data_IF_062371220308
#
_entry.id   IF_062371220308
#
_cell.length_a   1.000
_cell.length_b   1.000
_cell.length_c   1.000
_cell.angle_alpha   90.00
_cell.angle_beta   90.00
_cell.angle_gamma   90.00
#
_symmetry.space_group_name_H-M   'P 1'
#
loop_
_entity.id
_entity.type
_entity.pdbx_description
1 polymer ?
#
# COMPACT_ATOMS: atom_id res chain seq x y z
N UNK A 1 -20.85 11.67 16.60
CA UNK A 1 -20.53 12.62 15.78
C UNK A 1 -20.62 11.77 14.33
N UNK A 2 -20.67 12.73 13.10
CA UNK A 2 -20.07 12.01 12.25
C UNK A 2 -18.99 11.80 11.84
N UNK A 3 -18.64 10.73 12.46
CA UNK A 3 -16.98 9.85 12.54
C UNK A 3 -15.88 9.59 10.99
N UNK A 4 -16.83 9.60 9.91
CA UNK A 4 -16.02 9.58 8.43
C UNK A 4 -15.90 10.77 8.14
N UNK A 5 -16.36 11.44 8.20
CA UNK A 5 -16.42 12.95 7.63
C UNK A 5 -14.77 13.89 8.49
N UNK A 6 -14.67 13.47 9.91
CA UNK A 6 -13.63 13.93 10.79
C UNK A 6 -12.46 12.82 10.51
N UNK A 7 -12.65 12.11 9.99
CA UNK A 7 -11.34 10.83 9.49
C UNK A 7 -10.61 11.48 8.44
N UNK A 8 -11.17 11.80 7.15
CA UNK A 8 -10.93 12.51 6.22
C UNK A 8 -10.09 13.74 6.48
N UNK A 9 -10.96 15.21 7.33
CA UNK A 9 -10.48 16.22 7.70
C UNK A 9 -9.09 15.93 8.04
N UNK A 10 -9.14 15.38 9.32
CA UNK A 10 -7.70 14.90 9.29
C UNK A 10 -6.68 14.69 8.93
N UNK A 11 -6.58 13.46 8.04
CA UNK A 11 -5.88 13.63 7.24
C UNK A 11 -5.64 14.34 5.91
N UNK A 12 -6.46 15.08 5.72
CA UNK A 12 -6.60 16.31 4.79
C UNK A 12 -5.74 17.39 5.37
N UNK A 13 -5.76 17.29 6.53
CA UNK A 13 -5.06 18.81 7.10
C UNK A 13 -3.67 18.31 7.06
N UNK A 14 -3.64 17.02 7.33
CA UNK A 14 -1.87 16.63 7.54
C UNK A 14 -1.63 16.78 5.67
N UNK A 15 -1.89 16.60 4.77
CA UNK A 15 -1.78 16.76 3.26
C UNK A 15 -2.04 18.09 3.14
N UNK A 16 -2.57 19.10 3.97
CA UNK A 16 -2.66 20.44 3.62
C UNK A 16 -1.70 21.16 4.10
N UNK A 17 -0.99 20.62 5.51
CA UNK A 17 0.36 21.20 6.27
C UNK A 17 0.98 20.69 5.26
N UNK A 18 1.79 19.82 4.58
CA UNK A 18 2.62 19.16 3.73
C UNK A 18 2.23 19.91 2.32
N UNK A 19 1.93 20.14 1.61
CA UNK A 19 1.56 21.12 0.44
C UNK A 19 1.91 22.47 0.43
N UNK A 20 1.43 22.91 1.41
CA UNK A 20 1.94 24.62 1.80
C UNK A 20 3.41 24.44 2.29
N UNK A 21 3.91 23.65 3.03
CA UNK A 21 5.39 23.69 3.14
C UNK A 21 6.14 23.64 2.25
N UNK A 22 5.22 22.70 1.02
CA UNK A 22 6.27 22.37 -0.18
C UNK A 22 6.18 23.31 -1.09
N UNK A 23 5.05 23.90 -1.09
CA UNK A 23 5.24 25.28 -2.01
C UNK A 23 5.87 26.36 -2.24
N UNK A 24 6.90 26.09 -0.74
CA UNK A 24 7.84 27.19 -0.52
C UNK A 24 9.18 26.76 -1.07
N UNK A 25 8.96 25.55 -1.72
CA UNK A 25 10.64 24.50 -1.47
C UNK A 25 10.95 24.99 -3.04
N UNK A 26 12.43 24.98 -3.77
CA UNK A 26 12.36 25.28 -5.17
C UNK A 26 11.74 23.78 -5.92
N UNK A 27 11.61 22.57 -5.02
CA UNK A 27 11.44 21.02 -5.87
C UNK A 27 10.13 20.72 -4.60
N UNK A 28 8.64 21.33 -5.07
CA UNK A 28 7.99 20.99 -4.54
C UNK A 28 7.98 19.36 -4.19
N UNK A 29 7.66 18.76 -5.06
CA UNK A 29 7.81 17.36 -5.14
C UNK A 29 8.67 16.61 -4.47
N UNK A 30 10.10 16.36 -4.73
CA UNK A 30 11.27 16.23 -4.32
C UNK A 30 10.89 16.26 -2.70
N UNK A 31 10.55 17.20 -2.08
CA UNK A 31 10.39 18.00 -0.58
C UNK A 31 9.22 16.92 -0.35
N UNK A 32 8.19 16.87 -0.82
CA UNK A 32 7.15 16.38 -0.48
C UNK A 32 7.52 14.06 -0.51
N UNK A 33 8.11 13.91 -1.48
CA UNK A 33 8.52 12.74 -1.50
C UNK A 33 9.34 12.48 -0.67
N UNK A 34 10.44 13.06 0.07
CA UNK A 34 11.22 12.85 1.57
C UNK A 34 10.46 13.45 2.10
N UNK A 35 9.17 14.11 2.51
CA UNK A 35 8.07 14.52 4.06
C UNK A 35 7.35 13.53 4.38
N UNK A 36 7.38 12.60 3.90
CA UNK A 36 6.15 11.48 4.29
C UNK A 36 4.93 11.65 4.07
N UNK A 37 4.60 12.15 2.98
CA UNK A 37 3.36 12.83 1.88
C UNK A 37 2.33 11.99 1.43
N UNK A 38 3.55 10.08 1.35
CA UNK A 38 2.29 9.05 0.90
C UNK A 38 1.62 8.88 2.23
N UNK A 39 1.80 8.94 2.97
CA UNK A 39 1.08 8.28 4.25
C UNK A 39 -0.46 9.02 4.26
N UNK A 40 -0.49 10.35 4.42
CA UNK A 40 -2.09 10.90 4.20
C UNK A 40 -2.29 10.80 3.21
N UNK A 41 -2.09 10.10 2.20
CA UNK A 41 -2.61 10.15 0.83
C UNK A 41 -3.29 8.08 0.83
N UNK A 42 -2.30 7.47 1.19
CA UNK A 42 -2.95 5.79 1.29
C UNK A 42 -4.27 6.42 2.70
N UNK A 43 -4.17 7.30 3.95
CA UNK A 43 -4.94 6.86 4.47
C UNK A 43 -6.30 7.60 3.73
N UNK A 44 -6.34 8.76 2.95
CA UNK A 44 -7.37 9.02 2.31
C UNK A 44 -8.03 8.60 1.18
N UNK A 45 -7.07 7.61 0.56
CA UNK A 45 -7.19 6.39 -0.43
C UNK A 45 -8.17 5.46 0.31
N UNK A 46 -7.61 5.11 1.64
CA UNK A 46 -8.04 4.01 2.40
C UNK A 46 -9.73 4.55 2.54
N UNK A 47 -9.71 5.42 2.89
CA UNK A 47 -11.07 6.00 3.50
C UNK A 47 -12.02 6.07 2.21
N UNK A 48 -12.19 6.60 1.04
CA UNK A 48 -12.37 6.38 -0.21
C UNK A 48 -12.93 4.90 -0.68
N UNK A 49 -11.66 4.27 -0.58
CA UNK A 49 -11.91 3.25 -1.17
C UNK A 49 -13.06 2.48 -0.40
N UNK A 50 -12.88 2.39 1.19
CA UNK A 50 -14.35 1.93 1.80
C UNK A 50 -15.66 2.87 1.67
N UNK A 51 -15.82 3.92 1.73
CA UNK A 51 -16.77 4.39 1.45
C UNK A 51 -17.45 4.56 -0.13
N UNK A 52 -16.56 4.28 -1.06
CA UNK A 52 -17.21 3.25 -2.01
C UNK A 52 -17.86 2.43 -2.06
N UNK A 53 -17.54 1.28 -1.18
CA UNK A 53 -18.62 0.36 -0.96
C UNK A 53 -19.85 0.71 -0.17
N UNK A 54 -19.68 1.30 0.84
CA UNK A 54 -20.71 1.61 2.00
C UNK A 54 -21.54 3.27 2.01
N UNK A 55 -21.04 3.70 0.78
CA UNK A 55 -21.91 5.45 0.16
C UNK A 55 -22.36 5.47 -0.76
N UNK A 56 -21.84 7.08 -1.24
CA UNK A 56 -21.81 7.32 -2.73
C UNK A 56 -20.68 6.65 -3.89
N UNK A 57 -21.22 5.67 -4.25
CA UNK A 57 -19.85 5.04 -4.89
C UNK A 57 -19.21 6.16 -6.18
N UNK A 58 -20.19 6.73 -6.50
CA UNK A 58 -19.68 7.57 -7.81
C UNK A 58 -19.13 9.16 -7.21
N UNK A 59 -19.20 9.67 -6.12
CA UNK A 59 -18.24 10.88 -5.23
C UNK A 59 -17.01 9.74 -4.62
N UNK A 60 -17.27 9.06 -4.07
CA UNK A 60 -16.02 8.59 -3.33
C UNK A 60 -14.47 7.99 -4.50
N UNK A 61 -15.54 7.46 -5.54
CA UNK A 61 -14.89 7.05 -6.83
C UNK A 61 -13.89 8.26 -7.14
N UNK A 62 -14.33 9.13 -7.47
CA UNK A 62 -13.68 10.53 -7.83
C UNK A 62 -12.49 10.81 -6.83
N UNK A 63 -13.02 10.91 -5.70
CA UNK A 63 -12.12 11.26 -4.15
C UNK A 63 -10.62 10.19 -4.27
N UNK A 64 -11.04 8.73 -4.31
CA UNK A 64 -9.84 7.99 -4.66
C UNK A 64 -8.96 7.99 -5.93
N UNK A 65 -9.29 8.69 -6.65
CA UNK A 65 -8.84 8.72 -7.73
C UNK A 65 -7.75 9.55 -7.68
N UNK A 66 -8.05 11.09 -7.20
CA UNK A 66 -6.91 11.90 -6.79
C UNK A 66 -6.43 11.59 -6.04
N UNK A 67 -6.08 10.48 -4.55
CA UNK A 67 -5.17 10.29 -4.26
C UNK A 67 -4.49 9.43 -4.68
N UNK A 68 -5.05 8.25 -5.13
CA UNK A 68 -4.14 7.41 -6.15
C UNK A 68 -3.31 8.24 -6.97
N UNK A 69 -3.81 8.84 -7.88
CA UNK A 69 -2.86 9.93 -9.05
C UNK A 69 -1.50 10.32 -8.24
N UNK A 70 -1.36 10.44 -7.05
CA UNK A 70 -0.59 11.10 -6.38
C UNK A 70 0.30 10.17 -5.55
N UNK A 71 -0.29 9.37 -5.06
CA UNK A 71 0.46 7.38 -4.54
C UNK A 71 1.46 7.27 -5.74
N UNK A 72 0.35 6.52 -6.82
CA UNK A 72 1.44 5.85 -7.71
C UNK A 72 2.48 6.94 -8.80
N UNK A 73 2.23 7.96 -8.83
CA UNK A 73 3.06 9.17 -8.87
C UNK A 73 4.39 9.06 -7.96
N UNK A 74 4.29 9.02 -6.64
CA UNK A 74 4.64 9.06 -5.64
C UNK A 74 6.17 7.57 -5.39
N UNK A 75 4.88 6.53 -5.74
CA UNK A 75 5.48 5.09 -5.86
C UNK A 75 6.87 4.83 -7.01
N UNK A 76 6.45 5.75 -8.34
CA UNK A 76 7.33 6.11 -9.16
C UNK A 76 8.56 6.05 -9.00
N UNK A 77 8.90 7.68 -8.28
CA UNK A 77 10.08 8.29 -7.48
C UNK A 77 10.55 7.42 -6.99
N UNK A 78 9.63 6.51 -5.98
CA UNK A 78 10.22 5.81 -5.03
C UNK A 78 10.89 4.09 -4.98
N UNK A 79 10.44 3.91 -6.19
CA UNK A 79 11.13 2.95 -7.31
C UNK A 79 12.24 3.05 -7.65
N UNK A 80 12.62 3.89 -9.09
CA UNK A 80 13.98 4.39 -8.71
C UNK A 80 14.60 4.82 -8.19
N UNK A 81 14.34 5.81 -7.18
CA UNK A 81 15.29 6.15 -5.83
C UNK A 81 16.22 4.96 -5.52
N UNK A 82 14.98 4.47 -4.99
CA UNK A 82 15.05 3.23 -3.84
C UNK A 82 16.43 2.11 -4.25
N UNK A 83 16.16 1.72 -5.96
CA UNK A 83 16.95 0.92 -6.72
C UNK A 83 18.39 1.60 -7.04
N UNK A 84 18.26 2.87 -7.52
CA UNK A 84 19.21 3.58 -7.23
C UNK A 84 20.25 3.57 -6.46
N UNK A 85 19.63 3.85 -5.07
CA UNK A 85 20.26 4.23 -4.19
C UNK A 85 21.07 2.77 -3.39
N UNK A 86 20.27 1.72 -3.66
CA UNK A 86 20.93 0.04 -3.42
C UNK A 86 22.17 0.06 -4.32
N UNK A 87 21.71 -0.03 -5.64
CA UNK A 87 22.58 -0.36 -6.35
C UNK A 87 24.11 0.32 -6.86
N UNK A 88 23.67 2.01 -6.04
CA UNK A 88 24.84 2.99 -6.10
C UNK A 88 26.09 2.12 -5.02
N UNK A 89 25.97 1.35 -3.71
CA UNK A 89 26.13 0.24 -3.07
C UNK A 89 27.18 -0.74 -3.52
N UNK A 90 26.46 -1.36 -4.79
CA UNK A 90 27.44 -2.14 -5.17
C UNK A 90 28.60 -2.26 -6.49
N UNK A 91 29.42 -2.06 -5.98
CA UNK A 91 30.75 -1.47 -7.21
C UNK A 91 30.87 -2.30 -8.23
N UNK A 92 30.07 -3.74 -8.19
CA UNK A 92 29.87 -4.26 -9.68
C UNK A 92 29.15 -4.11 -10.89
N UNK A 93 28.28 -3.26 -10.01
CA UNK A 93 26.99 -2.33 -10.51
C UNK A 93 27.83 -1.31 -11.80
N UNK A 94 26.90 -1.30 -12.67
CA UNK A 94 27.94 -0.20 -13.92
C UNK A 94 27.37 0.98 -13.06
N UNK A 95 28.28 2.31 -13.62
CA UNK A 95 28.09 3.74 -13.14
C UNK A 95 26.47 3.90 -14.32
N UNK A 96 26.54 3.29 -15.71
CA UNK A 96 25.21 3.47 -16.32
C UNK A 96 24.23 3.04 -15.98
N UNK A 97 24.06 1.87 -15.55
CA UNK A 97 22.65 1.44 -14.74
C UNK A 97 22.18 2.89 -13.81
N UNK A 98 23.68 2.57 -12.84
CA UNK A 98 23.05 3.72 -11.68
C UNK A 98 22.56 5.17 -12.10
N UNK A 99 22.97 5.93 -13.25
CA UNK A 99 22.69 7.05 -13.64
C UNK A 99 21.53 6.95 -14.29
N UNK A 100 20.90 5.89 -15.07
CA UNK A 100 20.16 5.92 -15.38
C UNK A 100 18.56 5.96 -14.57
N UNK A 101 19.19 5.01 -13.56
CA UNK A 101 18.03 4.74 -12.40
C UNK A 101 17.56 6.33 -11.76
N UNK A 102 18.84 7.04 -11.60
CA UNK A 102 18.49 8.12 -11.10
C UNK A 102 17.98 9.63 -11.66
N UNK A 103 18.38 9.37 -13.19
CA UNK A 103 17.49 10.08 -14.20
C UNK A 103 15.97 9.78 -14.45
N UNK A 104 15.78 8.57 -14.13
CA UNK A 104 14.57 8.49 -14.22
C UNK A 104 13.70 8.79 -13.19
N UNK A 105 14.73 8.89 -11.84
CA UNK A 105 13.93 9.05 -10.67
C UNK A 105 13.83 10.96 -10.66
N UNK A 106 14.76 11.57 -11.21
CA UNK A 106 14.44 13.16 -11.71
C UNK A 106 13.56 13.37 -12.70
N UNK A 107 13.16 12.35 -13.89
CA UNK A 107 11.71 12.76 -14.45
C UNK A 107 10.46 12.11 -13.69
N UNK A 108 10.60 11.26 -13.30
CA UNK A 108 9.36 10.94 -11.79
C UNK A 108 9.35 12.28 -10.96
N UNK A 109 10.29 13.00 -10.39
CA UNK A 109 10.30 14.25 -9.52
C UNK A 109 9.36 15.53 -10.37
N UNK A 110 10.34 15.32 -11.94
CA UNK A 110 9.83 16.69 -12.36
C UNK A 110 8.10 16.62 -13.22
N UNK A 111 7.73 15.09 -13.32
CA UNK A 111 6.27 14.70 -14.07
C UNK A 111 5.11 15.17 -12.63
N UNK A 112 5.94 14.75 -11.31
CA UNK A 112 5.14 14.60 -10.05
C UNK A 112 4.55 16.90 -9.85
N UNK A 113 5.85 17.26 -10.53
CA UNK A 113 5.84 18.90 -9.55
C UNK A 113 4.40 19.12 -11.06
N UNK A 114 4.48 19.21 -12.37
CA UNK A 114 3.84 19.32 -13.15
C UNK A 114 2.29 18.73 -13.25
N UNK A 115 2.05 17.24 -12.33
CA UNK A 115 1.26 16.52 -12.13
C UNK A 115 0.70 17.73 -11.15
N UNK A 116 1.01 18.13 -9.93
CA UNK A 116 0.73 18.74 -8.77
C UNK A 116 0.33 20.03 -9.15
N UNK A 117 0.61 20.46 -10.41
CA UNK A 117 0.22 22.27 -10.76
C UNK A 117 -1.19 22.09 -11.67
N UNK A 118 -0.99 21.22 -12.53
CA UNK A 118 -2.20 20.93 -13.30
C UNK A 118 -3.23 20.21 -12.93
N UNK A 119 -3.65 19.60 -11.18
CA UNK A 119 -4.17 19.17 -10.82
C UNK A 119 -4.85 19.81 -9.95
N UNK A 120 -4.38 20.86 -9.91
CA UNK A 120 -4.98 22.33 -8.57
C UNK A 120 -4.02 21.87 -7.26
N UNK A 121 -3.77 21.22 -6.98
CA UNK A 121 -3.17 21.21 -5.79
C UNK A 121 -1.86 21.91 -4.92
N UNK A 122 -1.04 22.56 -6.27
CA UNK A 122 -0.46 23.37 -5.66
C UNK A 122 -0.30 24.58 -6.96
N UNK A 123 0.15 25.58 -6.75
CA UNK A 123 0.26 27.10 -7.76
C UNK A 123 -0.63 28.00 -7.59
N UNK A 124 -0.90 29.00 -8.32
CA UNK A 124 -2.11 29.66 -7.87
C UNK A 124 -3.61 29.79 -7.86
N UNK A 125 -4.04 28.58 -9.06
CA UNK A 125 -5.28 28.01 -8.91
C UNK A 125 -5.35 26.63 -7.85
N UNK A 126 -4.54 26.44 -6.36
CA UNK A 126 -4.34 25.28 -5.45
C UNK A 126 -5.99 25.33 -4.55
N UNK A 127 -6.45 24.62 -5.07
CA UNK A 127 -8.40 24.94 -4.68
C UNK A 127 -8.63 23.29 -4.45
N UNK A 128 -7.91 22.18 -4.76
CA UNK A 128 -7.89 21.00 -4.58
C UNK A 128 -8.60 20.34 -3.30
N UNK A 129 -7.81 20.92 -2.52
CA UNK A 129 -8.07 20.26 -1.19
C UNK A 129 -9.53 20.61 -0.45
N UNK A 130 -9.58 22.22 -1.00
CA UNK A 130 -11.26 22.96 -0.62
C UNK A 130 -12.18 22.15 -1.40
N UNK A 131 -11.77 21.93 -2.58
CA UNK A 131 -12.89 20.93 -3.25
C UNK A 131 -13.12 19.75 -2.87
N UNK A 132 -12.21 19.15 -2.25
CA UNK A 132 -12.60 18.44 -1.31
C UNK A 132 -13.81 18.31 -0.54
N UNK A 133 -13.28 19.07 0.50
CA UNK A 133 -13.39 19.30 1.81
C UNK A 133 -15.36 19.77 1.43
N UNK A 134 -15.63 20.60 0.71
CA UNK A 134 -17.11 20.70 0.08
C UNK A 134 -17.66 19.34 -0.31
N UNK A 135 -17.27 18.22 -1.17
CA UNK A 135 -17.48 17.65 -1.36
C UNK A 135 -17.89 16.45 -0.32
N UNK A 136 -16.92 16.50 0.94
CA UNK A 136 -17.59 16.20 1.93
C UNK A 136 -18.46 16.09 3.00
N UNK A 137 -18.59 17.95 2.92
CA UNK A 137 -20.05 18.34 3.56
C UNK A 137 -20.76 17.79 3.41
N UNK A 138 -21.05 17.93 2.12
CA UNK A 138 -22.35 17.49 1.09
C UNK A 138 -22.90 16.05 0.90
N UNK A 139 -21.78 15.21 1.68
CA UNK A 139 -21.73 13.58 1.89
C UNK A 139 -22.85 13.00 2.80
N UNK A 140 -23.72 12.51 2.50
CA UNK A 140 -24.98 11.90 3.66
C UNK A 140 -24.30 10.84 4.94
N UNK A 141 -23.40 10.78 5.56
CA UNK A 141 -22.63 10.41 6.28
C UNK A 141 -23.39 9.54 7.14
N UNK A 142 -23.23 7.92 7.33
CA UNK A 142 -23.80 6.92 7.97
C UNK A 142 -23.83 7.42 9.73
N UNK A 143 -24.41 7.06 10.07
CA UNK A 143 -24.48 7.21 12.00
C UNK A 143 -23.28 5.83 12.60
N UNK A 144 -22.58 6.63 13.92
CA UNK A 144 -21.40 5.63 14.08
C UNK A 144 -21.60 4.00 13.92
N UNK A 145 -22.84 3.31 14.69
CA UNK A 145 -23.45 1.96 14.55
C UNK A 145 -23.94 1.84 13.30
N UNK A 146 -24.24 2.39 12.37
CA UNK A 146 -24.72 1.84 11.66
C UNK A 146 -23.20 1.73 10.13
N UNK A 147 -21.97 2.54 10.51
CA UNK A 147 -20.85 2.92 9.79
C UNK A 147 -20.08 1.78 9.89
N UNK A 148 -19.86 1.08 11.17
CA UNK A 148 -19.69 0.20 11.58
C UNK A 148 -19.78 -1.39 11.55
N UNK A 149 -20.97 -1.26 11.44
CA UNK A 149 -21.20 -2.62 9.95
C UNK A 149 -21.24 -2.76 8.71
N UNK A 150 -21.81 -1.30 7.89
CA UNK A 150 -21.29 -1.61 6.65
C UNK A 150 -19.41 -1.57 6.87
N UNK A 151 -18.67 -1.31 7.42
CA UNK A 151 -17.18 -1.94 7.78
C UNK A 151 -16.67 -2.97 7.84
N UNK A 152 -17.88 -3.52 8.69
CA UNK A 152 -17.81 -5.19 8.77
C UNK A 152 -18.20 -6.05 7.28
N UNK A 153 -18.68 -5.57 7.02
CA UNK A 153 -19.34 -6.40 5.74
C UNK A 153 -18.67 -6.13 4.68
N UNK A 154 -18.12 -4.72 4.64
CA UNK A 154 -17.24 -4.36 3.05
C UNK A 154 -15.61 -5.26 3.66
N UNK A 155 -15.43 -5.56 4.91
CA UNK A 155 -14.40 -6.67 5.05
C UNK A 155 -14.44 -7.57 4.47
N UNK A 156 -16.02 -8.59 4.77
CA UNK A 156 -16.14 -9.87 4.30
C UNK A 156 -16.19 -9.82 2.70
N UNK A 157 -16.44 -8.92 2.07
CA UNK A 157 -16.43 -8.66 0.65
C UNK A 157 -15.54 -8.85 -0.11
N UNK A 158 -14.47 -7.85 0.84
CA UNK A 158 -12.81 -7.60 0.36
C UNK A 158 -12.35 -8.89 0.74
N UNK A 159 -12.40 -9.26 1.74
CA UNK A 159 -11.90 -10.83 2.15
C UNK A 159 -12.34 -12.35 0.58
N UNK A 160 -13.44 -12.04 0.78
CA UNK A 160 -14.12 -12.82 -0.20
C UNK A 160 -13.64 -12.35 -1.33
N UNK A 161 -13.05 -11.77 -2.38
CA UNK A 161 -12.56 -11.14 -3.34
C UNK A 161 -11.71 -11.59 -3.68
N UNK A 162 -10.58 -11.20 -2.74
CA UNK A 162 -9.17 -11.99 -2.43
C UNK A 162 -9.28 -13.73 -2.78
N UNK A 163 -10.04 -14.21 -1.57
CA UNK A 163 -9.80 -15.66 -1.65
C UNK A 163 -10.64 -15.94 -3.22
N UNK A 164 -11.42 -15.18 -3.80
CA UNK A 164 -11.47 -15.59 -5.15
C UNK A 164 -10.82 -15.60 -6.30
N UNK A 165 -9.85 -14.44 -6.43
CA UNK A 165 -8.72 -13.79 -6.81
C UNK A 165 -7.73 -15.05 -6.66
N UNK A 166 -7.16 -15.37 -5.61
CA UNK A 166 -6.53 -16.55 -5.35
C UNK A 166 -6.60 -18.02 -5.45
N UNK A 167 -7.92 -18.11 -5.61
CA UNK A 167 -8.61 -19.40 -6.58
C UNK A 167 -8.47 -19.71 -7.96
N UNK A 168 -9.23 -18.54 -8.40
CA UNK A 168 -8.79 -18.46 -9.84
C UNK A 168 -7.91 -18.29 -10.27
N UNK A 169 -6.83 -18.30 -10.14
CA UNK A 169 -5.10 -18.45 -10.19
C UNK A 169 -4.78 -19.80 -9.81
N UNK A 170 -5.76 -20.77 -9.16
CA UNK A 170 -5.04 -21.74 -8.47
C UNK A 170 -3.96 -21.86 -7.69
N UNK A 171 -3.18 -20.34 -7.41
CA UNK A 171 -2.10 -20.14 -6.81
C UNK A 171 -1.25 -20.10 -7.68
N UNK A 172 -1.26 -19.99 -9.01
CA UNK A 172 -0.35 -19.94 -9.74
C UNK A 172 -0.09 -18.60 -10.31
N UNK A 173 2.13 -18.28 -10.41
CA UNK A 173 1.80 -17.10 -10.53
C UNK A 173 3.36 -16.92 -11.55
N UNK A 174 2.76 -16.09 -12.41
CA UNK A 174 3.65 -15.89 -14.05
C UNK A 174 4.36 -14.41 -14.22
N UNK A 175 4.07 -13.81 -12.96
CA UNK A 175 4.47 -12.37 -13.15
C UNK A 175 4.43 -11.48 -11.68
N UNK A 176 5.62 -11.22 -11.56
CA UNK A 176 6.47 -10.50 -9.94
C UNK A 176 5.13 -9.66 -9.68
N UNK A 177 4.84 -8.52 -11.13
CA UNK A 177 3.79 -6.98 -10.49
C UNK A 177 2.23 -7.84 -10.62
N UNK A 178 2.12 -7.99 -11.87
CA UNK A 178 0.41 -8.69 -12.11
C UNK A 178 0.03 -9.43 -11.00
N UNK A 179 0.77 -10.53 -10.74
CA UNK A 179 0.49 -11.33 -9.84
C UNK A 179 0.97 -11.18 -8.13
N UNK A 180 2.28 -11.67 -7.77
CA UNK A 180 2.49 -11.40 -6.50
C UNK A 180 2.56 -9.83 -5.93
N UNK A 181 2.09 -8.86 -6.76
CA UNK A 181 2.63 -7.53 -6.41
C UNK A 181 0.70 -7.05 -6.09
N UNK A 182 0.15 -7.53 -6.84
CA UNK A 182 -1.16 -7.26 -7.05
C UNK A 182 -1.74 -7.93 -5.71
N UNK A 183 -1.58 -9.09 -5.60
CA UNK A 183 -2.23 -9.81 -4.00
C UNK A 183 -1.85 -9.28 -3.34
N UNK A 184 -0.16 -8.96 -2.75
CA UNK A 184 0.15 -8.34 -1.82
C UNK A 184 -0.56 -6.88 -1.56
N UNK A 185 -1.38 -5.95 -2.85
CA UNK A 185 -1.63 -4.78 -2.66
C UNK A 185 -3.31 -4.96 -2.03
N UNK A 186 -3.61 -5.77 -2.96
CA UNK A 186 -5.14 -6.28 -1.96
C UNK A 186 -4.78 -6.50 -0.44
N UNK A 187 -4.25 -7.32 -0.18
CA UNK A 187 -3.82 -7.85 1.52
C UNK A 187 -3.60 -6.58 2.20
N UNK A 188 -2.58 -5.73 1.55
CA UNK A 188 -2.09 -4.88 2.21
C UNK A 188 -3.18 -3.77 2.84
N UNK A 189 -4.32 -3.57 1.55
CA UNK A 189 -5.92 -2.63 2.36
C UNK A 189 -6.18 -2.94 3.57
N UNK A 190 -6.43 -4.56 4.17
CA UNK A 190 -7.27 -4.82 5.47
C UNK A 190 -5.89 -4.18 5.96
N UNK A 191 -4.65 -4.52 6.60
CA UNK A 191 -4.08 -3.83 7.00
C UNK A 191 -3.85 -2.28 7.40
N UNK A 192 -4.44 -1.45 5.92
CA UNK A 192 -4.08 -0.12 6.53
C UNK A 192 -5.63 0.18 7.25
N UNK A 193 -6.48 -0.10 6.72
CA UNK A 193 -7.51 0.49 7.11
C UNK A 193 -7.98 0.30 8.70
N UNK A 194 -7.29 0.05 9.95
CA UNK A 194 -7.39 0.49 11.30
C UNK A 194 -6.19 1.63 11.66
N UNK A 195 -5.38 1.72 10.43
CA UNK A 195 -5.10 3.12 10.73
C UNK A 195 -5.80 4.36 10.29
N UNK A 196 -6.38 4.29 9.06
CA UNK A 196 -7.35 4.95 7.97
C UNK A 196 -8.37 5.43 9.36
N UNK A 197 -9.02 4.36 9.62
CA UNK A 197 -10.05 4.59 10.60
C UNK A 197 -10.17 5.24 12.05
N UNK A 198 -8.68 5.42 12.14
CA UNK A 198 -8.28 6.41 13.62
C UNK A 198 -9.03 5.59 14.55
N UNK A 199 -8.87 4.52 15.15
CA UNK A 199 -9.35 3.78 16.58
C UNK A 199 -10.37 3.10 16.63
N UNK A 200 -11.02 3.04 15.56
CA UNK A 200 -12.64 2.26 15.44
C UNK A 200 -12.62 0.52 14.67
N UNK A 201 -11.38 0.83 14.48
CA UNK A 201 -11.19 -0.98 14.03
C UNK A 201 -9.92 -1.32 14.80
N UNK A 202 -9.96 -2.54 15.80
CA UNK A 202 -9.37 -2.97 16.77
C UNK A 202 -8.84 -3.86 16.50
N UNK A 203 -7.62 -4.65 17.40
CA UNK A 203 -7.59 -6.19 17.41
C UNK A 203 -7.90 -6.65 18.87
N UNK A 204 -8.52 -8.04 18.86
CA UNK A 204 -9.39 -8.17 20.27
C UNK A 204 -8.19 -9.75 19.87
N UNK A 205 -8.04 -10.13 21.32
CA UNK A 205 -7.52 -11.37 21.99
C UNK A 205 -8.08 -12.32 21.61
N UNK A 206 -7.60 -13.30 20.69
CA UNK A 206 -8.43 -14.82 20.98
C UNK A 206 -7.70 -15.65 22.42
N UNK A 207 -8.70 -15.99 23.19
CA UNK A 207 -8.88 -17.49 23.84
C UNK A 207 -7.95 -18.00 23.71
N UNK A 208 -8.13 -18.31 22.85
CA UNK A 208 -6.62 -19.74 22.25
C UNK A 208 -6.41 -19.43 20.40
N UNK A 209 -4.92 -19.73 20.63
CA UNK A 209 -4.62 -20.01 19.42
C UNK A 209 -4.70 -20.79 18.56
N UNK A 210 -4.59 -20.92 17.28
CA UNK A 210 -4.77 -22.39 16.68
C UNK A 210 -3.07 -22.41 16.55
N UNK A 211 -2.27 -23.89 16.92
CA UNK A 211 -1.21 -23.95 16.60
C UNK A 211 -0.39 -23.49 15.26
N UNK A 212 -1.20 -23.87 14.05
CA UNK A 212 -0.83 -23.87 12.83
C UNK A 212 -0.26 -22.19 12.31
N UNK A 213 -0.75 -20.96 13.02
CA UNK A 213 -0.49 -19.72 13.18
C UNK A 213 1.04 -19.69 13.78
N UNK A 214 1.26 -20.37 14.61
CA UNK A 214 2.90 -20.14 15.20
C UNK A 214 4.03 -19.84 14.56
N UNK A 215 3.87 -20.59 13.22
CA UNK A 215 4.68 -19.86 11.93
C UNK A 215 4.89 -18.53 12.17
N UNK A 216 3.59 -17.60 12.16
CA UNK A 216 3.65 -16.69 11.39
C UNK A 216 3.69 -15.29 11.97
N UNK A 217 3.44 -15.42 13.73
CA UNK A 217 4.13 -14.82 14.71
C UNK A 217 5.12 -14.71 15.08
N UNK A 218 6.12 -14.43 13.83
CA UNK A 218 7.37 -14.45 14.03
C UNK A 218 7.79 -13.29 14.97
N UNK A 219 9.07 -12.88 15.83
CA UNK A 219 9.35 -11.83 16.46
C UNK A 219 8.82 -10.38 16.05
N UNK A 220 9.67 -10.41 14.33
CA UNK A 220 9.34 -9.50 13.49
C UNK A 220 8.26 -8.91 13.59
N UNK A 221 7.48 -9.47 13.31
CA UNK A 221 5.68 -9.43 13.25
C UNK A 221 5.36 -8.98 14.29
N UNK A 222 5.08 -9.58 15.10
CA UNK A 222 4.54 -9.29 16.85
C UNK A 222 4.90 -8.25 17.13
N UNK A 223 6.06 -7.56 17.05
CA UNK A 223 6.83 -6.10 17.33
C UNK A 223 6.85 -5.26 16.53
N UNK A 224 6.20 -5.43 15.43
CA UNK A 224 6.00 -4.77 13.95
C UNK A 224 5.22 -3.31 14.51
N UNK A 225 5.66 -1.87 14.45
CA UNK A 225 5.01 -0.61 14.23
C UNK A 225 3.64 -0.67 13.81
N UNK A 226 3.86 -1.56 12.46
CA UNK A 226 2.39 -1.39 11.74
C UNK A 226 1.40 -1.81 12.26
N UNK A 227 1.78 -2.88 13.06
CA UNK A 227 1.17 -3.85 14.12
C UNK A 227 0.02 -3.67 15.19
N UNK A 228 0.74 -2.09 15.68
CA UNK A 228 -0.05 -1.42 16.60
C UNK A 228 -1.15 -0.47 15.99
N UNK A 229 -2.14 -0.70 16.63
CA UNK A 229 -3.49 -0.09 16.43
C UNK A 229 -4.02 1.31 17.08
N UNK A 230 -4.27 2.43 16.37
CA UNK A 230 -4.35 4.14 17.09
C UNK A 230 -5.07 3.82 18.05
N UNK A 231 -5.03 4.77 18.62
CA UNK A 231 -5.70 5.03 20.22
C UNK A 231 -7.72 5.24 19.41
N UNK A 232 -7.86 4.50 20.55
CA UNK A 232 -9.43 4.36 20.33
C UNK A 232 -10.49 5.93 20.23
N UNK A 233 -9.96 7.00 20.93
CA UNK A 233 -10.70 8.58 21.10
C UNK A 233 -11.63 7.96 21.95
N UNK A 234 -12.47 9.01 21.34
CA UNK A 234 -14.33 9.04 21.80
C UNK A 234 -14.67 7.76 20.67
N UNK A 235 -14.19 6.79 20.14
CA UNK A 235 -15.44 5.76 19.84
C UNK A 235 -15.87 5.26 20.26
N UNK A 236 -16.93 4.82 20.26
CA UNK A 236 -18.31 3.98 20.88
C UNK A 236 -18.48 2.76 20.28
N UNK A 237 -18.45 2.56 19.10
CA UNK A 237 -18.52 1.38 18.30
C UNK A 237 -17.27 1.09 17.67
N UNK A 238 -16.40 -0.09 17.12
CA UNK A 238 -15.44 -0.60 16.78
C UNK A 238 -15.99 -2.04 16.14
N UNK A 239 -14.97 -2.18 15.05
CA UNK A 239 -14.65 -3.29 14.34
C UNK A 239 -13.84 -4.21 15.29
N UNK A 240 -13.90 -5.54 15.12
CA UNK A 240 -13.00 -6.47 15.83
C UNK A 240 -12.14 -7.30 15.18
N UNK A 241 -11.08 -7.37 14.72
CA UNK A 241 -10.07 -7.79 14.31
C UNK A 241 -9.32 -9.10 15.14
N UNK A 242 -9.21 -10.21 15.12
CA UNK A 242 -8.89 -11.41 15.63
C UNK A 242 -6.71 -10.85 15.63
N UNK A 243 -6.47 -10.97 17.05
CA UNK A 243 -4.85 -10.31 16.78
C UNK A 243 -3.96 -11.20 15.93
N UNK A 244 -3.98 -12.47 16.26
CA UNK A 244 -3.00 -13.29 15.31
C UNK A 244 -3.30 -13.85 13.98
N UNK A 245 -4.63 -13.41 13.64
CA UNK A 245 -4.84 -13.52 12.32
C UNK A 245 -4.16 -12.38 12.05
N UNK A 246 -4.41 -11.08 12.13
CA UNK A 246 -4.03 -10.23 12.00
C UNK A 246 -2.08 -9.86 11.62
N UNK A 247 -1.57 -10.90 12.47
CA UNK A 247 -0.05 -10.71 12.60
C UNK A 247 0.15 -12.15 11.63
N UNK A 248 -0.78 -13.27 11.36
CA UNK A 248 -0.55 -13.82 9.98
C UNK A 248 -0.65 -12.97 8.40
N UNK A 249 -1.68 -12.01 8.49
CA UNK A 249 -2.06 -11.15 7.58
C UNK A 249 -0.73 -10.49 7.24
N UNK A 250 -0.44 -9.77 8.32
CA UNK A 250 1.25 -8.89 8.14
C UNK A 250 2.36 -9.62 7.94
N UNK A 251 2.32 -11.07 8.49
CA UNK A 251 3.30 -11.32 7.77
C UNK A 251 3.10 -12.02 6.23
N UNK A 252 2.36 -12.63 5.89
CA UNK A 252 1.88 -12.82 4.25
C UNK A 252 2.26 -11.60 3.68
N UNK A 253 1.81 -10.11 3.77
CA UNK A 253 2.08 -9.04 3.38
C UNK A 253 3.60 -8.66 3.11
N UNK A 254 4.23 -8.79 4.62
CA UNK A 254 5.71 -8.69 4.77
C UNK A 254 6.58 -9.80 3.55
N UNK A 255 6.18 -11.08 3.68
CA UNK A 255 7.01 -12.21 2.80
C UNK A 255 6.86 -11.66 1.26
N UNK A 256 5.50 -11.84 0.85
CA UNK A 256 4.96 -11.45 -0.31
C UNK A 256 5.93 -10.11 -0.68
N UNK A 257 5.97 -9.02 0.19
CA UNK A 257 7.08 -7.78 -0.34
C UNK A 257 8.62 -8.46 -0.89
N UNK A 258 8.92 -9.14 0.71
CA UNK A 258 10.44 -9.32 -0.16
C UNK A 258 10.74 -10.32 -0.89
N UNK A 259 9.80 -11.04 -1.19
CA UNK A 259 9.82 -11.71 -2.92
C UNK A 259 9.61 -10.91 -3.72
N UNK A 260 9.04 -10.20 -4.00
CA UNK A 260 8.53 -8.64 -4.98
C UNK A 260 9.45 -8.04 -5.18
N UNK A 261 10.35 -7.64 -3.78
CA UNK A 261 11.49 -6.62 -3.74
C UNK A 261 12.62 -7.60 -4.44
N UNK A 262 13.18 -8.49 -4.18
CA UNK A 262 13.96 -9.24 -4.79
C UNK A 262 13.76 -9.64 -6.21
N UNK A 263 12.68 -9.60 -6.75
CA UNK A 263 12.69 -10.16 -8.05
C UNK A 263 12.46 -8.58 -9.06
N UNK A 264 11.94 -7.28 -8.32
CA UNK A 264 12.27 -5.89 -8.80
C UNK A 264 14.11 -5.73 -8.82
N UNK A 265 14.61 -6.49 -8.16
CA UNK A 265 15.89 -6.33 -8.29
C UNK A 265 16.67 -6.73 -9.78
N UNK A 266 16.26 -7.45 -9.98
CA UNK A 266 16.59 -8.04 -11.64
C UNK A 266 15.85 -7.72 -12.46
N UNK A 267 14.75 -7.10 -12.54
CA UNK A 267 13.59 -6.15 -13.26
C UNK A 267 14.73 -4.97 -13.85
N UNK A 268 14.74 -4.01 -12.31
CA UNK A 268 15.38 -2.52 -12.44
C UNK A 268 16.67 -2.58 -13.32
N UNK A 269 17.71 -3.62 -13.25
CA UNK A 269 18.80 -3.71 -13.75
C UNK A 269 18.83 -4.01 -14.91
N UNK A 270 18.30 -4.91 -15.35
CA UNK A 270 17.44 -5.55 -16.95
C UNK A 270 16.79 -4.05 -17.38
N UNK A 271 16.35 -3.78 -17.17
CA UNK A 271 15.07 -2.56 -18.11
C UNK A 271 16.22 -1.42 -18.01
N UNK A 272 17.02 -1.07 -16.66
CA UNK A 272 18.16 0.10 -17.34
C UNK A 272 19.37 -0.58 -18.25
N UNK A 273 19.99 -1.63 -18.37
CA UNK A 273 20.70 -2.85 -19.07
C UNK A 273 20.10 -2.25 -20.68
N UNK A 274 19.22 -3.03 -20.98
CA UNK A 274 18.16 -2.46 -22.47
C UNK A 274 18.19 -1.00 -22.44
N UNK A 275 18.09 0.20 -21.31
CA UNK A 275 17.94 1.84 -21.95
C UNK A 275 19.01 2.14 -22.20
N UNK A 276 20.31 1.58 -21.23
CA UNK A 276 21.54 2.16 -21.88
C UNK A 276 22.20 1.46 -22.79
N UNK A 277 22.03 0.29 -23.18
CA UNK A 277 22.75 -0.36 -24.33
C UNK A 277 22.07 -1.33 -25.28
N UNK A 278 22.27 -2.08 -26.38
CA UNK A 278 21.39 -2.49 -27.55
C UNK A 278 20.90 -3.62 -26.65
N UNK A 279 21.38 -4.01 -25.68
CA UNK A 279 20.90 -5.69 -25.24
C UNK A 279 19.56 -6.07 -25.55
N UNK A 280 19.20 -7.36 -26.05
CA UNK A 280 18.07 -7.56 -26.04
C UNK A 280 17.58 -8.89 -24.84
N UNK A 281 16.26 -8.84 -24.69
CA UNK A 281 15.49 -9.46 -23.24
C UNK A 281 16.30 -10.27 -22.87
N UNK A 282 16.60 -11.34 -23.32
CA UNK A 282 17.14 -12.55 -22.78
C UNK A 282 18.93 -12.48 -22.15
N UNK A 283 19.58 -11.46 -22.90
CA UNK A 283 20.68 -11.33 -22.48
C UNK A 283 20.62 -10.17 -21.64
N UNK A 284 20.18 -9.39 -21.43
CA UNK A 284 19.92 -8.04 -20.29
C UNK A 284 19.81 -8.65 -18.93
N UNK A 285 18.24 -10.21 -19.29
CA UNK A 285 18.40 -10.92 -17.86
C UNK A 285 19.78 -11.67 -17.68
N UNK A 286 20.58 -12.31 -18.37
CA UNK A 286 21.88 -13.18 -18.02
C UNK A 286 23.03 -11.97 -17.30
N UNK A 287 23.17 -10.45 -17.90
CA UNK A 287 23.79 -9.81 -17.56
C UNK A 287 23.00 -9.15 -16.23
N UNK A 288 21.60 -8.94 -16.05
CA UNK A 288 21.20 -8.59 -14.58
C UNK A 288 21.81 -9.60 -13.30
N UNK A 289 21.46 -11.15 -13.72
CA UNK A 289 22.35 -12.05 -13.07
C UNK A 289 23.59 -11.90 -12.24
N UNK A 290 24.49 -12.01 -13.68
CA UNK A 290 25.46 -11.96 -13.25
C UNK A 290 25.99 -10.77 -12.49
N UNK A 291 25.82 -9.23 -12.48
CA UNK A 291 25.95 -8.10 -12.08
C UNK A 291 25.20 -8.54 -10.32
N UNK A 292 24.48 -8.83 -10.29
CA UNK A 292 23.53 -9.35 -8.85
C UNK A 292 24.23 -10.49 -8.02
N UNK A 293 24.77 -11.54 -8.71
CA UNK A 293 25.57 -12.55 -8.44
C UNK A 293 24.96 -13.56 -8.10
N UNK A 294 25.87 -14.85 -7.94
CA UNK A 294 25.16 -16.14 -7.62
C UNK A 294 24.10 -16.24 -6.33
N UNK A 295 23.70 -15.46 -5.44
CA UNK A 295 23.29 -15.15 -4.46
C UNK A 295 21.73 -15.15 -4.71
N UNK A 296 21.41 -14.29 -6.19
CA UNK A 296 20.23 -13.83 -6.35
C UNK A 296 19.37 -14.95 -6.85
N UNK A 297 18.49 -14.85 -6.35
CA UNK A 297 17.07 -15.95 -6.66
C UNK A 297 16.53 -15.71 -8.26
N UNK A 298 16.39 -16.85 -8.67
CA UNK A 298 15.91 -16.72 -10.12
C UNK A 298 14.20 -16.26 -10.03
N UNK A 299 14.17 -15.52 -10.58
CA UNK A 299 12.21 -14.78 -10.95
C UNK A 299 11.31 -16.04 -10.69
N UNK A 300 11.33 -17.42 -11.25
CA UNK A 300 10.94 -18.42 -11.46
C UNK A 300 10.78 -19.17 -10.41
N UNK A 301 11.98 -18.79 -9.46
CA UNK A 301 12.13 -19.56 -8.01
C UNK A 301 11.46 -18.67 -6.97
N UNK A 302 11.38 -17.43 -7.62
CA UNK A 302 10.51 -16.26 -6.41
C UNK A 302 9.24 -16.62 -6.29
N UNK A 303 8.61 -17.06 -8.00
CA UNK A 303 6.85 -17.41 -8.14
C UNK A 303 6.77 -18.40 -7.42
N UNK A 304 7.78 -19.48 -7.85
CA UNK A 304 7.20 -20.75 -7.08
C UNK A 304 7.02 -20.65 -5.39
N UNK A 305 8.25 -19.82 -4.71
CA UNK A 305 8.22 -19.07 -3.08
C UNK A 305 6.69 -18.92 -2.98
N UNK A 306 6.57 -17.56 -3.80
CA UNK A 306 5.10 -17.00 -3.47
C UNK A 306 3.94 -17.96 -3.67
N UNK A 307 4.29 -18.82 -4.35
CA UNK A 307 2.83 -19.71 -4.57
C UNK A 307 2.72 -20.82 -2.85
N UNK A 308 3.76 -21.15 -3.48
CA UNK A 308 3.74 -22.16 -2.01
C UNK A 308 3.40 -21.43 -0.83
N UNK A 309 4.04 -20.55 -0.48
CA UNK A 309 2.90 -19.61 0.93
C UNK A 309 1.80 -18.81 0.83
N UNK A 310 1.17 -18.86 -0.37
CA UNK A 310 -0.09 -18.36 -0.64
C UNK A 310 -0.78 -19.45 -0.52
N UNK A 311 -0.38 -20.64 -1.35
CA UNK A 311 -1.65 -21.94 -1.22
C UNK A 311 -1.14 -22.33 0.28
N UNK A 312 -0.49 -22.05 1.28
CA UNK A 312 -0.47 -22.75 2.33
C UNK A 312 -1.05 -21.94 2.95
N UNK A 313 -1.17 -20.33 3.36
CA UNK A 313 -1.82 -19.61 4.14
C UNK A 313 -3.23 -18.82 3.91
N UNK A 314 -3.87 -19.35 2.38
CA UNK A 314 -5.38 -19.45 1.95
C UNK A 314 -5.92 -20.91 2.33
N UNK A 315 -5.07 -22.08 1.73
CA UNK A 315 -5.69 -23.64 2.49
C UNK A 315 -6.12 -23.80 3.96
N UNK A 316 -5.22 -22.39 4.96
CA UNK A 316 -5.38 -22.88 6.37
C UNK A 316 -6.94 -21.39 6.85
N UNK A 317 -7.49 -20.88 5.75
CA UNK A 317 -8.54 -20.28 5.46
C UNK A 317 -7.89 -18.76 6.86
N UNK A 318 -6.64 -18.72 7.05
CA UNK A 318 -6.20 -17.54 7.57
C UNK A 318 -7.08 -16.20 7.59
N UNK A 319 -7.71 -15.97 6.14
CA UNK A 319 -8.19 -14.38 6.11
C UNK A 319 -9.73 -14.30 6.48
N UNK A 320 -10.31 -15.66 6.20
CA UNK A 320 -11.85 -15.77 6.84
C UNK A 320 -11.66 -15.94 7.94
N UNK A 321 -10.94 -16.10 9.22
CA UNK A 321 -10.75 -15.67 10.35
C UNK A 321 -10.25 -15.03 10.87
N UNK A 322 -10.33 -13.42 9.87
CA UNK A 322 -9.25 -12.03 10.19
C UNK A 322 -10.67 -11.55 11.01
N UNK A 323 -11.92 -11.37 10.98
CA UNK A 323 -12.98 -10.44 11.33
C UNK A 323 -14.14 -10.82 12.57
N UNK A 324 -13.76 -10.88 13.39
CA UNK A 324 -14.63 -11.52 14.49
C UNK A 324 -16.08 -10.68 14.42
N UNK A 325 -15.94 -9.29 14.45
CA UNK A 325 -17.93 -8.92 14.52
C UNK A 325 -17.44 -7.52 14.70
N UNK A 326 -18.70 -6.93 15.25
CA UNK A 326 -18.62 -5.72 16.01
C UNK A 326 -19.14 -5.69 17.05
N UNK A 327 -18.58 -4.36 18.18
CA UNK A 327 -19.01 -4.43 19.99
C UNK A 327 -19.08 -2.92 19.90
N UNK A 328 -19.30 -2.70 21.17
CA UNK A 328 -19.70 -1.71 21.36
C UNK A 328 -19.66 -1.27 23.36
N UNK A 329 -18.86 0.07 23.68
CA UNK A 329 -18.80 1.00 24.49
C UNK A 329 -20.27 0.17 25.79
N UNK A 330 -20.42 -0.14 26.75
CA UNK A 330 -21.11 -0.09 27.67
C UNK A 330 -21.71 1.01 28.14
#
# INVERSE_FOLDING_TARGET
MKNGSARFEFFLAQLQTLLTKSAKQKNPALWLYQNNVRTPLFMLEALAKVYIGIHNKKKFTRLKEHFKLLEDALGGIDYYDSFAKEFAKNKKIPAAVVNYLQAQTREKIQSLNELLVEKNWLGDNADRIKKIQKKLTEADWLKEDDEIKAINDFYGEAIYEIVEFTAKTKFHFDNVEADVHELRRKLRWLSIYPQAFRGSIQLSKSKTSPKHLSKYLTKQITSSPYNKMPDTGDSKYFLLLNQNYFYALSWMINELGNLKDDGLKVIAIKEALQQTGALKDTDAFKKAYLLLGSKQTKLQQLLDAAEKICKTYFTENNLEHLVIGTAAVK
#
